data_IF_974274412274
#
_entry.id   IF_974274412274
#
_cell.length_a   1.000
_cell.length_b   1.000
_cell.length_c   1.000
_cell.angle_alpha   90.00
_cell.angle_beta   90.00
_cell.angle_gamma   90.00
#
_symmetry.space_group_name_H-M   'P 1'
#
loop_
_entity.id
_entity.type
_entity.pdbx_description
1 polymer ?
#
# COMPACT_ATOMS: atom_id res chain seq x y z
N UNK A 1 -4.88 7.66 21.99
CA UNK A 1 -4.47 7.13 20.62
C UNK A 1 -4.37 8.41 19.84
N UNK A 2 -5.06 9.49 20.06
CA UNK A 2 -4.65 10.92 19.84
C UNK A 2 -2.92 11.20 19.62
N UNK A 3 -2.20 11.01 20.89
CA UNK A 3 -1.15 11.46 21.21
C UNK A 3 0.08 11.17 19.99
N UNK A 4 -0.26 10.24 19.33
CA UNK A 4 0.77 9.42 18.55
C UNK A 4 0.88 10.51 17.19
N UNK A 5 -0.32 10.71 16.56
CA UNK A 5 0.53 11.51 15.36
C UNK A 5 0.59 13.44 15.69
N UNK A 6 0.25 14.02 16.47
CA UNK A 6 0.97 14.73 16.98
C UNK A 6 2.61 14.64 17.40
N UNK A 7 2.84 13.57 17.48
CA UNK A 7 4.69 13.07 17.58
C UNK A 7 5.27 13.60 16.91
N UNK A 8 4.42 13.06 15.52
CA UNK A 8 4.99 13.10 14.05
C UNK A 8 4.60 14.24 13.28
N UNK A 9 3.99 14.96 13.30
CA UNK A 9 3.44 16.30 12.80
C UNK A 9 4.77 17.22 13.86
N UNK A 10 5.02 17.05 14.88
CA UNK A 10 6.19 17.93 16.11
C UNK A 10 7.32 17.72 14.86
N UNK A 11 7.64 16.57 14.88
CA UNK A 11 8.96 16.44 14.38
C UNK A 11 8.76 16.78 12.81
N UNK A 12 7.83 16.84 12.08
CA UNK A 12 7.91 17.46 10.61
C UNK A 12 7.82 18.91 10.78
N UNK A 13 7.21 19.52 11.88
CA UNK A 13 8.03 21.22 11.72
C UNK A 13 8.67 21.65 12.51
N UNK A 14 9.96 20.82 12.68
CA UNK A 14 11.30 21.28 13.22
C UNK A 14 11.80 22.47 14.14
N UNK A 15 10.88 22.21 15.09
CA UNK A 15 10.91 22.81 16.70
C UNK A 15 11.90 21.64 17.80
N UNK A 16 13.23 21.13 17.71
CA UNK A 16 13.49 21.59 19.27
C UNK A 16 15.23 20.72 18.75
N UNK A 17 15.96 21.29 18.92
CA UNK A 17 17.54 20.86 19.55
C UNK A 17 18.57 20.30 17.86
N UNK A 18 19.28 21.41 18.30
CA UNK A 18 20.47 21.16 17.39
C UNK A 18 21.65 20.00 16.79
N UNK A 19 20.32 19.34 16.11
CA UNK A 19 20.88 18.08 15.45
C UNK A 19 21.44 18.40 14.00
N UNK A 20 22.78 17.83 14.07
CA UNK A 20 23.96 17.81 13.04
C UNK A 20 23.71 17.13 11.77
N UNK A 21 23.61 18.06 10.67
CA UNK A 21 23.29 17.09 9.11
C UNK A 21 24.65 16.48 8.82
N UNK A 22 24.26 15.24 8.76
CA UNK A 22 25.63 14.44 7.85
C UNK A 22 26.32 15.17 7.19
N UNK A 23 27.59 15.04 7.42
CA UNK A 23 28.58 15.58 6.04
C UNK A 23 28.98 14.24 4.71
N UNK A 24 28.88 14.40 3.70
CA UNK A 24 29.12 13.81 2.90
C UNK A 24 29.52 12.52 3.01
N UNK A 25 30.14 12.11 3.86
CA UNK A 25 30.47 10.93 3.54
C UNK A 25 30.20 10.13 4.69
N UNK A 26 29.50 11.11 5.38
CA UNK A 26 28.84 10.28 6.71
C UNK A 26 27.44 9.92 6.24
N UNK A 27 26.56 10.84 5.07
CA UNK A 27 25.89 10.69 4.44
C UNK A 27 25.64 9.26 3.80
N UNK A 28 26.74 8.75 3.09
CA UNK A 28 27.20 7.94 2.13
C UNK A 28 26.94 5.96 3.24
N UNK A 29 27.96 6.38 4.17
CA UNK A 29 27.79 5.84 5.37
C UNK A 29 26.70 4.78 5.95
N UNK A 30 25.44 6.36 6.06
CA UNK A 30 24.16 6.57 6.78
C UNK A 30 23.17 5.73 5.91
N UNK A 31 23.40 5.97 4.20
CA UNK A 31 22.50 5.30 3.13
C UNK A 31 22.78 3.79 3.23
N UNK A 32 24.27 3.81 3.00
CA UNK A 32 24.81 2.10 3.31
C UNK A 32 23.92 1.36 3.78
N UNK A 33 24.27 1.76 5.33
CA UNK A 33 23.57 0.93 6.47
C UNK A 33 22.03 0.76 6.46
N UNK A 34 21.97 1.66 5.97
CA UNK A 34 20.00 1.95 6.11
C UNK A 34 19.53 1.15 4.94
N UNK A 35 20.21 1.33 3.63
CA UNK A 35 19.55 -0.15 2.42
C UNK A 35 19.94 -0.88 2.97
N UNK A 36 20.87 -1.84 3.84
CA UNK A 36 20.99 -2.96 3.99
C UNK A 36 19.73 -3.55 5.33
N UNK A 37 19.01 -2.62 5.96
CA UNK A 37 18.32 -2.88 6.86
C UNK A 37 16.93 -2.93 6.16
N UNK A 38 16.50 -2.07 5.99
CA UNK A 38 15.66 -2.05 4.50
C UNK A 38 15.47 -2.73 3.34
N UNK A 39 16.60 -3.88 2.82
CA UNK A 39 16.77 -4.65 2.58
C UNK A 39 15.91 -5.89 3.09
N UNK A 40 16.24 -6.63 4.11
CA UNK A 40 15.89 -7.19 5.02
C UNK A 40 14.52 -7.39 5.23
N UNK A 41 14.09 -6.06 5.77
CA UNK A 41 13.13 -5.54 6.22
C UNK A 41 11.90 -5.65 4.90
N UNK A 42 12.66 -5.45 3.67
CA UNK A 42 11.57 -5.76 2.72
C UNK A 42 11.74 -7.48 2.53
N UNK A 43 12.40 -7.74 2.07
CA UNK A 43 12.27 -9.52 1.78
C UNK A 43 11.53 -9.87 3.41
N UNK A 44 11.94 -9.81 4.71
CA UNK A 44 10.56 -10.66 5.27
C UNK A 44 9.37 -10.09 5.35
N UNK A 45 8.85 -8.65 5.13
CA UNK A 45 7.06 -8.06 4.52
C UNK A 45 7.37 -9.20 3.38
N UNK A 46 7.71 -9.25 2.41
CA UNK A 46 7.36 -9.64 1.36
C UNK A 46 6.78 -11.38 1.35
N UNK A 47 7.45 -11.96 2.32
CA UNK A 47 7.45 -13.21 2.40
C UNK A 47 6.12 -13.49 3.69
N UNK A 48 6.41 -12.52 4.35
CA UNK A 48 5.07 -12.56 5.63
C UNK A 48 3.76 -12.09 4.40
N UNK A 49 3.68 -11.21 3.30
CA UNK A 49 2.47 -10.68 2.90
C UNK A 49 2.22 -11.79 1.58
N UNK A 50 3.10 -13.26 1.33
CA UNK A 50 2.64 -14.08 0.79
C UNK A 50 2.01 -15.28 1.51
N UNK A 51 2.25 -15.25 2.38
CA UNK A 51 1.86 -16.04 3.37
C UNK A 51 0.56 -15.63 4.07
N UNK A 52 0.05 -14.42 3.79
CA UNK A 52 -1.18 -13.28 4.61
C UNK A 52 -2.03 -13.71 3.38
N UNK A 53 -1.34 -13.75 1.91
CA UNK A 53 -2.32 -13.85 0.40
C UNK A 53 -2.86 -15.36 0.57
N UNK A 54 -1.68 -16.13 1.05
CA UNK A 54 -2.15 -17.65 0.37
C UNK A 54 -3.26 -18.13 1.55
N UNK A 55 -3.16 -17.76 2.75
CA UNK A 55 -4.27 -17.98 3.64
C UNK A 55 -5.89 -17.47 3.43
N UNK A 56 -5.65 -16.12 2.96
CA UNK A 56 -6.74 -15.24 2.74
C UNK A 56 -7.71 -15.93 1.56
N UNK A 57 -6.76 -16.08 0.68
CA UNK A 57 -7.14 -16.46 -0.94
C UNK A 57 -7.74 -17.99 -0.69
N UNK A 58 -7.00 -19.07 0.15
CA UNK A 58 -7.83 -20.30 0.62
C UNK A 58 -8.04 -20.31 1.95
N UNK A 59 -9.34 -20.70 2.17
CA UNK A 59 -10.69 -20.46 3.28
C UNK A 59 -10.42 -21.88 3.98
N UNK A 60 -10.33 -22.99 3.21
CA UNK A 60 -10.40 -24.41 3.20
C UNK A 60 -8.82 -24.55 3.44
N UNK A 61 -8.03 -24.44 4.50
CA UNK A 61 -6.59 -24.69 4.50
C UNK A 61 -6.64 -25.77 5.50
N UNK A 62 -6.29 -27.21 5.03
CA UNK A 62 -6.24 -28.15 5.80
C UNK A 62 -4.98 -28.23 7.28
N UNK A 63 -5.70 -28.98 8.05
CA UNK A 63 -4.55 -28.66 9.49
C UNK A 63 -3.00 -28.69 9.24
N UNK A 64 -2.32 -29.37 8.81
CA UNK A 64 -0.93 -29.50 8.40
C UNK A 64 -0.52 -28.53 7.49
N UNK A 65 -0.95 -27.87 6.67
CA UNK A 65 -0.85 -26.44 6.24
C UNK A 65 -1.11 -25.33 6.88
N UNK A 66 -1.83 -25.30 7.43
CA UNK A 66 -2.61 -24.20 9.05
C UNK A 66 -1.05 -24.06 9.87
N UNK A 67 -0.76 -25.25 10.33
CA UNK A 67 0.45 -25.64 11.19
C UNK A 67 1.47 -24.93 11.18
N UNK A 68 1.75 -25.22 9.45
CA UNK A 68 2.88 -24.89 8.74
C UNK A 68 2.65 -23.45 8.73
N UNK A 69 2.08 -22.81 7.95
CA UNK A 69 2.01 -21.41 8.19
C UNK A 69 1.82 -20.38 9.45
N UNK A 70 1.59 -21.44 10.57
CA UNK A 70 1.75 -20.54 11.83
C UNK A 70 3.27 -20.35 12.31
N UNK A 71 3.60 -21.59 12.10
CA UNK A 71 5.21 -21.70 12.39
C UNK A 71 5.83 -20.63 11.56
N UNK A 72 5.97 -20.83 10.24
CA UNK A 72 6.36 -19.70 9.76
C UNK A 72 6.29 -18.32 9.59
N UNK A 73 5.35 -18.24 9.93
CA UNK A 73 5.12 -16.46 10.33
C UNK A 73 5.64 -16.37 11.34
N UNK A 74 5.34 -17.23 12.31
CA UNK A 74 5.90 -16.91 14.34
C UNK A 74 7.86 -16.74 13.47
N UNK A 75 8.29 -17.69 12.86
CA UNK A 75 9.30 -17.45 12.48
C UNK A 75 10.23 -16.36 12.04
N UNK A 76 9.15 -15.71 10.83
CA UNK A 76 9.33 -14.14 10.19
C UNK A 76 8.95 -13.47 11.18
N UNK A 77 7.65 -13.03 12.04
CA UNK A 77 7.76 -12.19 12.76
C UNK A 77 8.93 -12.14 14.09
N UNK A 78 9.55 -13.07 14.85
CA UNK A 78 10.63 -13.28 15.55
C UNK A 78 12.06 -12.41 14.33
N UNK A 79 12.24 -13.20 13.87
CA UNK A 79 13.68 -12.37 12.36
C UNK A 79 12.67 -10.72 12.19
N UNK A 80 11.82 -10.42 12.03
CA UNK A 80 11.11 -8.95 11.85
C UNK A 80 11.54 -8.43 13.05
N UNK A 81 11.13 -8.81 14.60
CA UNK A 81 11.50 -8.29 15.84
C UNK A 81 13.30 -8.06 16.01
N UNK A 82 13.82 -8.84 15.25
CA UNK A 82 15.34 -8.67 15.69
C UNK A 82 15.90 -7.89 15.00
N UNK A 83 15.46 -7.96 13.42
CA UNK A 83 16.32 -6.69 12.32
C UNK A 83 15.67 -5.22 12.62
N UNK A 84 14.41 -5.07 12.99
CA UNK A 84 14.17 -3.87 13.48
C UNK A 84 14.64 -3.28 14.85
N UNK A 85 14.63 -4.39 15.91
CA UNK A 85 15.41 -3.63 17.35
C UNK A 85 16.94 -3.10 16.84
N UNK A 86 17.29 -4.16 15.51
CA UNK A 86 18.76 -3.64 15.47
C UNK A 86 18.56 -2.11 14.48
N UNK A 87 17.67 -2.01 13.73
CA UNK A 87 17.70 -0.88 12.94
C UNK A 87 17.27 0.51 13.62
N UNK A 88 16.38 0.17 14.83
CA UNK A 88 15.91 1.43 15.21
C UNK A 88 17.08 1.62 16.29
N UNK A 89 18.35 0.40 16.85
CA UNK A 89 19.48 0.98 17.72
C UNK A 89 20.33 1.86 16.88
N UNK A 90 20.36 1.67 15.30
CA UNK A 90 20.93 1.66 14.70
C UNK A 90 20.59 3.67 14.17
N UNK A 91 19.28 3.58 14.17
CA UNK A 91 18.79 4.92 13.97
C UNK A 91 18.91 5.81 15.28
N UNK A 92 18.67 5.64 16.55
CA UNK A 92 19.31 6.04 17.47
C UNK A 92 20.46 6.29 17.78
N UNK A 93 21.60 5.57 17.09
CA UNK A 93 22.85 6.18 17.74
C UNK A 93 23.48 6.89 16.46
N UNK A 94 22.36 7.44 15.67
CA UNK A 94 22.22 8.47 14.63
C UNK A 94 22.38 9.93 15.34
N UNK A 95 22.31 10.77 15.63
CA UNK A 95 22.12 12.13 16.41
C UNK A 95 21.36 13.04 15.25
N UNK A 96 21.04 12.11 13.85
CA UNK A 96 20.54 13.67 13.00
C UNK A 96 19.17 13.84 12.46
N UNK A 97 18.90 14.86 12.03
CA UNK A 97 17.31 14.74 11.45
C UNK A 97 17.06 14.11 10.42
N UNK A 98 18.06 13.17 9.63
CA UNK A 98 17.64 12.21 8.67
C UNK A 98 17.15 10.64 9.63
N UNK A 99 18.15 10.35 10.59
CA UNK A 99 17.78 9.23 11.25
C UNK A 99 16.30 9.20 11.97
N UNK A 100 15.76 10.61 12.43
CA UNK A 100 14.79 10.79 13.54
C UNK A 100 13.77 10.71 12.22
N UNK A 101 13.89 10.99 11.28
CA UNK A 101 12.76 10.98 10.25
C UNK A 101 12.60 9.41 9.71
N UNK A 102 13.87 8.75 9.23
CA UNK A 102 13.56 7.28 9.20
C UNK A 102 13.16 6.50 10.33
N UNK A 103 13.12 7.17 12.01
CA UNK A 103 12.78 6.59 12.58
C UNK A 103 11.22 6.50 12.96
N UNK A 104 10.85 7.57 12.83
CA UNK A 104 9.53 7.65 12.71
C UNK A 104 8.58 7.37 11.82
N UNK A 105 8.93 7.49 10.44
CA UNK A 105 8.86 6.50 9.57
C UNK A 105 8.42 4.69 9.18
N UNK A 106 10.07 4.13 10.01
CA UNK A 106 9.72 2.98 10.13
C UNK A 106 8.97 2.55 11.81
N UNK A 107 8.99 2.85 12.22
CA UNK A 107 7.86 2.57 13.86
C UNK A 107 6.31 2.80 12.91
N UNK A 108 5.88 3.86 12.29
CA UNK A 108 4.76 3.37 11.39
C UNK A 108 4.34 2.26 10.77
N UNK A 109 5.70 1.63 9.97
CA UNK A 109 5.53 0.49 8.83
C UNK A 109 5.71 -0.58 9.99
N UNK A 110 6.26 -0.31 11.29
CA UNK A 110 6.66 -1.73 12.19
C UNK A 110 5.71 -1.86 12.86
N UNK A 111 4.29 -0.86 13.29
CA UNK A 111 3.25 -1.20 13.82
C UNK A 111 2.26 -2.05 12.93
N UNK A 112 2.20 -1.52 11.32
CA UNK A 112 1.36 -1.59 10.47
C UNK A 112 1.42 -3.80 10.38
N UNK A 113 2.69 -3.84 10.12
CA UNK A 113 3.04 -5.00 10.20
C UNK A 113 2.86 -6.50 11.72
N UNK A 114 3.20 -5.37 12.49
CA UNK A 114 3.17 -6.27 13.68
C UNK A 114 1.30 -6.54 13.40
N UNK A 115 0.62 -5.57 13.33
CA UNK A 115 -1.25 -5.99 13.65
C UNK A 115 -1.34 -6.60 12.47
N UNK A 116 -1.14 -6.53 11.32
CA UNK A 116 -1.31 -7.60 10.05
C UNK A 116 -1.03 -9.09 10.71
N UNK A 117 0.55 -9.41 11.36
CA UNK A 117 0.53 -10.60 11.57
C UNK A 117 -0.22 -11.01 12.58
N UNK A 118 -0.35 -10.13 13.97
CA UNK A 118 -1.35 -10.56 14.95
C UNK A 118 -2.94 -10.79 14.03
N UNK A 119 -2.99 -9.91 13.59
CA UNK A 119 -5.15 -11.19 12.84
C UNK A 119 -4.42 -12.51 12.19
N UNK A 120 -3.43 -12.32 11.62
CA UNK A 120 -3.23 -13.67 10.95
C UNK A 120 -2.59 -14.94 11.60
N UNK A 121 -2.30 -14.77 12.62
CA UNK A 121 -1.88 -15.59 13.66
C UNK A 121 -3.27 -15.89 14.61
N UNK A 122 -4.07 -15.06 14.71
CA UNK A 122 -5.35 -15.26 15.27
C UNK A 122 -6.51 -15.98 14.84
N UNK A 123 -6.34 -15.79 13.32
CA UNK A 123 -7.17 -16.87 12.16
C UNK A 123 -6.46 -17.83 12.44
N UNK A 124 -5.47 -18.04 12.44
CA UNK A 124 -5.01 -19.28 12.29
C UNK A 124 -5.00 -20.52 13.39
N UNK A 125 -5.03 -19.28 14.34
CA UNK A 125 -5.38 -19.73 15.80
C UNK A 125 -6.82 -20.52 15.63
N UNK A 126 -7.77 -19.75 15.27
CA UNK A 126 -9.34 -20.40 15.07
C UNK A 126 -9.22 -21.25 14.11
N UNK A 127 -8.48 -21.31 13.13
CA UNK A 127 -8.81 -22.72 12.46
C UNK A 127 -8.21 -23.75 13.23
N UNK A 128 -7.06 -24.21 13.65
CA UNK A 128 -6.33 -25.00 14.37
C UNK A 128 -7.23 -25.34 15.57
N UNK A 129 -7.71 -26.68 15.94
CA UNK A 129 -8.27 -27.16 16.86
C UNK A 129 -7.31 -26.29 18.16
N UNK A 130 -8.00 -25.70 19.35
CA UNK A 130 -7.23 -25.26 20.19
C UNK A 130 -6.56 -26.44 20.77
N UNK A 131 -5.73 -26.71 21.29
CA UNK A 131 -4.35 -27.68 22.10
C UNK A 131 -5.03 -27.47 23.94
N UNK A 132 -6.26 -27.32 23.71
CA UNK A 132 -6.76 -27.14 25.31
C UNK A 132 -6.95 -28.67 25.84
N UNK A 133 -5.98 -29.30 26.42
CA UNK A 133 -6.05 -29.93 27.33
C UNK A 133 -7.05 -31.59 27.09
N UNK A 134 -6.79 -31.91 26.26
CA UNK A 134 -6.97 -33.36 26.11
C UNK A 134 -6.19 -34.36 26.82
N UNK A 135 -5.30 -34.41 28.08
CA UNK A 135 -4.51 -35.33 28.12
C UNK A 135 -5.07 -35.15 30.33
N UNK A 136 -6.01 -35.85 30.15
CA UNK A 136 -6.57 -36.10 31.69
C UNK A 136 -8.05 -37.11 32.33
N UNK A 137 -7.51 -37.92 30.88
CA UNK A 137 -8.50 -38.64 31.69
C UNK A 137 -7.86 -40.31 31.49
N UNK A 138 -6.95 -40.71 31.97
CA UNK A 138 -6.40 -41.68 31.96
C UNK A 138 -6.11 -42.41 33.24
N UNK A 139 -7.55 -43.14 33.78
CA UNK A 139 -7.22 -44.16 34.74
C UNK A 139 -8.59 -44.99 35.65
N UNK A 140 -8.50 -46.29 34.16
CA UNK A 140 -8.63 -47.65 34.85
C UNK A 140 -10.17 -48.33 35.17
N UNK A 141 -9.89 -49.56 34.39
CA UNK A 141 -11.37 -50.30 34.80
C UNK A 141 -12.20 -50.39 33.97
N UNK A 142 -12.51 -51.45 32.98
CA UNK A 142 -13.06 -52.93 32.92
C UNK A 142 -13.15 -53.65 31.55
N UNK A 143 -12.24 -54.86 31.90
CA UNK A 143 -12.55 -55.69 30.97
C UNK A 143 -14.36 -56.11 31.11
N UNK A 144 -15.12 -56.33 29.53
CA UNK A 144 -16.14 -57.43 29.66
C UNK A 144 -16.16 -58.00 28.30
N UNK A 145 -16.25 -58.92 27.66
CA UNK A 145 -16.51 -59.72 26.39
C UNK A 145 -17.80 -59.70 26.14
N UNK A 146 -18.13 -59.77 24.44
CA UNK A 146 -19.04 -59.96 24.03
C UNK A 146 -20.79 -59.55 24.15
N UNK A 147 -21.64 -59.10 23.23
CA UNK A 147 -22.66 -59.76 22.78
C UNK A 147 -22.67 -58.93 21.81
N UNK A 148 -23.18 -59.97 20.70
CA UNK A 148 -24.31 -59.27 19.37
C UNK A 148 -25.33 -58.63 19.61
N UNK A 149 -25.84 -58.12 18.69
CA UNK A 149 -27.17 -57.56 18.91
C UNK A 149 -27.10 -56.49 17.64
N UNK A 150 -28.23 -56.90 16.24
CA UNK A 150 -28.43 -55.62 15.26
C UNK A 150 -29.76 -55.55 15.86
N UNK A 151 -29.74 -53.67 15.37
CA UNK A 151 -31.15 -53.64 15.21
C UNK A 151 -30.69 -52.84 13.99
N UNK A 152 -32.97 -53.06 13.25
CA UNK A 152 -32.87 -52.28 12.50
C UNK A 152 -33.62 -51.64 12.91
N UNK A 153 -34.06 -50.26 13.09
CA UNK A 153 -34.85 -48.99 13.31
C UNK A 153 -34.57 -48.29 12.67
N UNK A 154 -35.21 -47.77 11.49
CA UNK A 154 -35.59 -46.06 10.82
C UNK A 154 -36.71 -45.12 11.96
N UNK A 155 -36.14 -44.43 12.42
CA UNK A 155 -36.90 -43.32 12.98
C UNK A 155 -36.31 -41.98 12.62
N UNK A 156 -37.20 -41.33 11.94
CA UNK A 156 -37.35 -39.74 11.42
C UNK A 156 -35.90 -38.80 12.72
N UNK A 157 -35.39 -38.32 12.03
CA UNK A 157 -34.76 -37.13 13.08
C UNK A 157 -34.17 -35.91 11.59
N UNK A 158 -35.36 -35.26 10.38
CA UNK A 158 -35.03 -35.05 9.69
C UNK A 158 -35.43 -32.79 9.73
N UNK A 159 -35.90 -32.83 11.18
CA UNK A 159 -36.46 -31.38 11.40
C UNK A 159 -35.49 -30.43 12.09
N UNK A 160 -34.61 -31.07 12.99
CA UNK A 160 -33.59 -30.49 13.69
C UNK A 160 -32.27 -29.75 12.67
N UNK A 161 -31.96 -30.88 12.09
CA UNK A 161 -31.22 -30.31 10.66
C UNK A 161 -31.40 -29.56 9.83
N UNK A 162 -32.81 -29.18 9.35
CA UNK A 162 -33.22 -28.18 8.60
C UNK A 162 -33.40 -26.74 9.01
N UNK A 163 -33.85 -26.80 10.63
CA UNK A 163 -33.23 -25.46 11.29
C UNK A 163 -31.81 -25.23 11.37
N UNK A 164 -30.78 -26.43 12.18
CA UNK A 164 -29.56 -25.84 12.00
C UNK A 164 -29.00 -25.71 10.67
N UNK A 165 -29.62 -26.11 9.72
CA UNK A 165 -29.15 -25.32 7.68
C UNK A 165 -29.60 -23.47 7.52
N UNK A 166 -30.85 -24.01 7.98
CA UNK A 166 -31.48 -22.14 7.87
C UNK A 166 -30.46 -21.28 8.41
N UNK A 167 -30.38 -21.70 10.00
CA UNK A 167 -29.23 -20.86 10.86
C UNK A 167 -27.59 -20.33 10.47
N UNK A 168 -27.33 -21.40 9.64
CA UNK A 168 -25.80 -21.37 8.73
C UNK A 168 -26.21 -20.40 7.56
N UNK A 169 -27.44 -20.73 6.96
CA UNK A 169 -27.74 -19.61 6.04
C UNK A 169 -27.70 -18.23 6.05
N UNK A 170 -28.46 -17.95 7.48
CA UNK A 170 -28.83 -16.35 7.78
C UNK A 170 -27.55 -16.12 8.01
N UNK A 171 -26.73 -16.96 9.05
CA UNK A 171 -25.55 -16.21 9.37
C UNK A 171 -24.75 -15.73 8.06
N UNK A 172 -24.27 -16.64 6.86
CA UNK A 172 -23.82 -16.63 5.60
C UNK A 172 -24.18 -15.08 4.75
N UNK A 173 -25.65 -15.43 4.87
CA UNK A 173 -26.53 -13.61 4.44
C UNK A 173 -26.09 -12.32 5.50
N UNK A 174 -26.20 -12.64 6.28
CA UNK A 174 -25.52 -11.25 7.38
C UNK A 174 -24.31 -11.06 7.21
N UNK A 175 -23.16 -12.01 7.44
CA UNK A 175 -21.70 -11.37 6.89
C UNK A 175 -21.68 -11.16 5.40
N UNK A 176 -22.31 -11.78 4.40
CA UNK A 176 -22.32 -11.24 3.47
C UNK A 176 -22.75 -9.90 3.04
N UNK A 177 -23.86 -9.33 3.84
CA UNK A 177 -24.38 -7.94 3.59
C UNK A 177 -23.29 -7.13 4.53
N UNK A 178 -22.67 -7.76 5.89
CA UNK A 178 -21.52 -6.86 6.47
C UNK A 178 -20.76 -6.46 5.10
N UNK A 179 -20.07 -7.58 4.64
CA UNK A 179 -18.83 -7.18 3.72
C UNK A 179 -19.71 -6.09 2.58
N UNK A 180 -20.67 -6.41 2.13
CA UNK A 180 -20.75 -5.42 1.01
C UNK A 180 -20.98 -3.98 1.46
N UNK A 181 -21.54 -3.95 2.69
CA UNK A 181 -21.71 -2.64 3.28
C UNK A 181 -19.89 -1.88 3.19
N UNK A 182 -19.20 -3.13 4.07
CA UNK A 182 -17.94 -2.37 3.65
C UNK A 182 -16.74 -2.52 2.56
N UNK A 183 -17.18 -3.05 1.65
CA UNK A 183 -16.85 -2.60 0.48
C UNK A 183 -17.28 -1.91 0.03
N UNK A 184 -18.20 -1.50 -0.01
CA UNK A 184 -19.28 0.12 -0.39
C UNK A 184 -18.58 1.35 0.53
N UNK A 185 -18.29 1.28 1.31
CA UNK A 185 -17.68 2.10 2.14
C UNK A 185 -16.20 2.35 1.93
N UNK A 186 -15.44 1.57 1.35
CA UNK A 186 -14.25 1.36 1.09
C UNK A 186 -13.99 1.81 -0.55
N UNK A 187 -14.69 1.51 -1.58
CA UNK A 187 -15.18 2.26 -2.78
C UNK A 187 -15.15 3.48 -3.11
N UNK A 188 -15.82 4.49 -1.94
CA UNK A 188 -16.10 5.62 -1.54
C UNK A 188 -15.25 6.47 -0.97
N UNK A 189 -14.41 5.80 0.05
CA UNK A 189 -12.64 5.99 0.43
C UNK A 189 -11.82 6.50 -0.38
N UNK A 190 -11.65 5.31 -1.52
CA UNK A 190 -10.69 4.96 -2.77
C UNK A 190 -10.99 6.38 -3.39
N UNK A 191 -12.61 6.49 -3.76
CA UNK A 191 -12.76 7.76 -4.90
C UNK A 191 -12.32 9.37 -3.97
N UNK A 192 -12.59 9.19 -3.25
CA UNK A 192 -12.14 10.51 -2.07
C UNK A 192 -11.14 10.67 -2.18
N UNK A 193 -9.91 9.50 -1.90
CA UNK A 193 -8.40 9.90 -2.06
C UNK A 193 -7.96 10.42 -3.56
N UNK A 194 -8.82 9.55 -4.53
CA UNK A 194 -8.07 10.05 -5.90
C UNK A 194 -7.92 11.59 -6.31
N UNK A 195 -9.92 11.74 -5.53
CA UNK A 195 -10.04 13.46 -6.17
C UNK A 195 -8.94 13.69 -4.95
N UNK A 196 -9.10 14.07 -4.07
CA UNK A 196 -8.02 14.57 -3.06
C UNK A 196 -6.47 14.52 -3.72
N UNK A 197 -6.12 13.49 -4.26
CA UNK A 197 -4.86 13.82 -4.87
C UNK A 197 -4.53 14.23 -6.19
N UNK A 198 -5.93 14.19 -7.22
CA UNK A 198 -6.36 15.33 -8.19
C UNK A 198 -5.98 17.02 -7.74
N UNK A 199 -6.61 16.57 -6.94
CA UNK A 199 -6.73 18.28 -6.56
C UNK A 199 -5.54 19.11 -5.84
N UNK A 200 -5.02 17.63 -5.30
CA UNK A 200 -2.93 18.43 -4.35
C UNK A 200 -2.64 18.79 -5.72
N UNK A 201 -3.07 17.87 -6.52
CA UNK A 201 -1.63 17.89 -8.03
C UNK A 201 -2.28 19.56 -8.72
N UNK A 202 -3.47 19.51 -8.86
CA UNK A 202 -3.99 21.15 -9.31
C UNK A 202 -3.66 22.30 -8.49
N UNK A 203 -3.28 22.47 -7.38
CA UNK A 203 -2.98 23.21 -6.42
C UNK A 203 -1.68 23.05 -6.74
N UNK A 204 -0.57 22.50 -6.39
CA UNK A 204 0.73 22.24 -6.92
C UNK A 204 0.94 22.75 -8.20
N UNK A 205 0.45 22.78 -9.22
CA UNK A 205 0.41 23.23 -10.25
C UNK A 205 -0.09 25.29 -10.64
N UNK A 206 -0.72 25.22 -9.70
CA UNK A 206 -1.32 26.54 -9.51
C UNK A 206 -0.34 27.55 -9.20
N UNK A 207 0.61 26.83 -7.70
CA UNK A 207 1.15 27.62 -7.17
C UNK A 207 2.85 27.76 -8.04
N UNK A 208 3.05 26.80 -8.83
CA UNK A 208 4.21 26.81 -9.37
C UNK A 208 4.02 27.97 -11.00
N UNK A 209 2.69 28.19 -11.27
CA UNK A 209 2.41 29.18 -12.07
C UNK A 209 2.62 30.60 -11.34
N UNK A 210 2.06 30.30 -10.23
CA UNK A 210 1.89 31.83 -9.49
C UNK A 210 3.22 32.29 -9.23
N UNK A 211 4.35 31.05 -8.81
CA UNK A 211 5.29 31.61 -8.70
C UNK A 211 6.27 32.29 -10.29
N UNK A 212 6.03 31.28 -10.97
CA UNK A 212 6.13 31.65 -12.40
C UNK A 212 5.66 32.87 -13.21
N UNK A 213 4.49 33.53 -12.99
CA UNK A 213 3.91 34.71 -13.10
C UNK A 213 4.58 35.73 -12.07
N UNK A 214 4.95 35.77 -10.52
CA UNK A 214 5.36 36.82 -10.04
C UNK A 214 6.49 36.80 -10.55
N UNK A 215 7.35 35.68 -11.00
CA UNK A 215 9.07 35.52 -11.59
C UNK A 215 9.23 36.40 -12.77
N UNK A 216 8.03 36.35 -13.52
CA UNK A 216 7.97 37.04 -14.73
C UNK A 216 7.74 37.89 -14.95
N UNK A 217 6.86 39.01 -14.12
CA UNK A 217 6.56 40.33 -13.69
C UNK A 217 7.65 40.77 -12.65
N UNK A 218 8.16 40.54 -11.96
CA UNK A 218 9.82 41.14 -11.53
C UNK A 218 10.82 41.20 -12.57
N UNK A 219 10.95 40.27 -13.46
CA UNK A 219 11.94 40.19 -14.52
C UNK A 219 11.12 41.43 -15.86
N UNK A 220 10.08 41.44 -16.12
CA UNK A 220 9.59 42.64 -16.54
C UNK A 220 10.00 43.83 -16.04
N UNK A 221 9.49 44.27 -14.84
CA UNK A 221 10.14 45.57 -14.28
C UNK A 221 11.65 45.70 -13.87
N UNK A 222 12.17 44.84 -13.50
CA UNK A 222 13.98 45.04 -13.94
C UNK A 222 14.29 45.38 -15.52
N UNK A 223 13.79 44.91 -16.27
CA UNK A 223 14.02 45.15 -17.53
C UNK A 223 13.26 46.66 -18.14
N UNK A 224 12.43 46.74 -17.46
CA UNK A 224 11.33 48.34 -17.53
C UNK A 224 10.85 47.90 -18.95
N UNK A 225 10.87 46.94 -19.17
CA UNK A 225 9.63 46.08 -20.56
C UNK A 225 8.41 46.43 -20.02
N UNK A 226 7.85 47.80 -19.88
CA UNK A 226 6.54 48.27 -19.78
C UNK A 226 6.57 47.99 -21.58
N UNK A 227 5.59 46.96 -21.89
CA UNK A 227 4.97 47.26 -22.94
C UNK A 227 4.55 48.06 -23.92
N UNK A 228 5.85 48.59 -24.58
CA UNK A 228 4.82 49.13 -25.77
C UNK A 228 3.78 49.14 -26.34
N UNK A 229 2.63 49.46 -25.63
CA UNK A 229 1.28 49.41 -26.30
C UNK A 229 1.86 50.32 -27.82
N UNK A 230 2.08 49.44 -28.74
CA UNK A 230 1.72 49.82 -30.27
C UNK A 230 0.54 50.18 -30.58
N UNK A 231 0.05 50.76 -29.77
CA UNK A 231 -1.28 51.84 -30.24
C UNK A 231 -0.57 52.80 -31.53
N UNK A 232 -1.14 52.41 -32.81
CA UNK A 232 -0.59 53.49 -33.49
C UNK A 232 0.89 54.19 -33.88
N UNK A 233 1.05 54.11 -35.12
CA UNK A 233 1.89 54.54 -36.06
C UNK A 233 3.42 53.98 -35.78
N UNK A 234 3.63 53.06 -36.61
CA UNK A 234 5.05 52.95 -37.17
C UNK A 234 4.39 52.58 -39.04
N UNK A 235 4.83 53.77 -39.64
CA UNK A 235 5.39 53.26 -40.72
C UNK A 235 6.48 52.75 -41.61
N UNK A 236 6.58 51.76 -41.77
CA UNK A 236 8.10 50.94 -42.40
C UNK A 236 8.50 52.02 -43.47
N UNK A 237 9.95 52.13 -43.18
CA UNK A 237 10.71 52.70 -44.29
C UNK A 237 10.37 52.25 -45.69
N UNK A 238 9.95 52.61 -46.62
CA UNK A 238 9.81 51.92 -48.28
C UNK A 238 10.78 52.18 -48.77
N UNK A 239 12.22 51.03 -48.23
CA UNK A 239 13.01 50.50 -49.11
C UNK A 239 12.32 49.76 -50.58
N UNK A 240 12.52 50.71 -51.09
CA UNK A 240 12.18 50.21 -52.78
C UNK A 240 12.96 48.97 -53.00
N UNK A 241 12.15 47.79 -53.19
CA UNK A 241 12.30 46.95 -53.96
C UNK A 241 13.02 46.72 -55.32
N UNK A 242 13.97 45.69 -55.46
CA UNK A 242 13.81 45.14 -56.90
C UNK A 242 13.64 43.72 -56.47
N UNK A 243 12.67 43.00 -57.16
CA UNK A 243 11.74 41.78 -57.60
C UNK A 243 12.84 40.93 -57.59
N UNK A 244 13.05 39.89 -57.26
CA UNK A 244 13.90 38.68 -57.46
C UNK A 244 11.79 37.50 -57.26
N UNK A 245 12.48 36.86 -58.38
CA UNK A 245 11.10 36.13 -58.73
C UNK A 245 10.39 34.96 -57.60
N UNK A 246 9.23 34.68 -57.55
CA UNK A 246 8.76 33.61 -56.97
C UNK A 246 9.40 32.29 -57.76
N UNK A 247 9.83 31.61 -56.81
CA UNK A 247 9.59 29.99 -57.10
C UNK A 247 9.76 29.14 -55.79
N UNK A 248 8.63 28.52 -55.68
CA UNK A 248 8.22 26.79 -54.91
C UNK A 248 8.15 26.98 -53.59
N UNK A 249 6.69 27.41 -53.12
CA UNK A 249 5.98 27.28 -51.71
C UNK A 249 5.77 25.80 -51.66
N UNK A 250 5.97 24.84 -51.12
CA UNK A 250 4.64 23.40 -50.62
C UNK A 250 5.90 22.17 -50.94
N UNK A 251 5.89 22.10 -49.98
CA UNK A 251 6.66 20.59 -49.59
C UNK A 251 7.40 20.46 -48.15
N UNK A 252 6.51 20.21 -46.74
CA UNK A 252 6.83 19.54 -45.77
C UNK A 252 5.91 19.66 -44.77
N UNK A 253 4.66 19.14 -44.77
CA UNK A 253 3.73 19.38 -43.72
C UNK A 253 2.75 18.11 -43.65
N UNK A 254 2.85 16.87 -44.20
CA UNK A 254 2.66 15.46 -44.23
C UNK A 254 3.73 14.55 -43.99
N UNK A 255 3.79 13.78 -42.81
CA UNK A 255 4.24 12.32 -42.04
C UNK A 255 4.25 12.10 -40.57
N UNK A 256 2.98 12.18 -40.45
CA UNK A 256 3.30 10.85 -39.10
C UNK A 256 2.08 10.69 -38.54
N UNK A 257 0.86 10.45 -38.69
CA UNK A 257 -0.47 9.92 -38.60
C UNK A 257 -0.58 8.69 -39.53
N UNK A 258 -0.09 7.49 -39.38
CA UNK A 258 -0.68 6.29 -39.75
C UNK A 258 -0.14 5.24 -38.78
N UNK A 259 -0.97 4.53 -37.23
CA UNK A 259 -2.03 3.23 -37.56
C UNK A 259 -1.43 2.59 -37.26
N UNK A 260 -0.77 1.94 -35.89
CA UNK A 260 -1.01 0.78 -35.57
C UNK A 260 -2.14 0.23 -35.28
N UNK A 261 -2.93 -0.50 -36.22
CA UNK A 261 -4.48 -0.96 -36.05
C UNK A 261 -4.02 -2.36 -34.74
N UNK A 262 -4.55 -3.17 -34.30
CA UNK A 262 -4.84 -3.67 -33.55
C UNK A 262 -5.35 -5.15 -34.25
N UNK A 263 -4.98 -6.16 -34.22
CA UNK A 263 -5.44 -7.74 -34.94
C UNK A 263 -6.05 -8.23 -34.02
N UNK A 264 -7.38 -8.04 -34.06
CA UNK A 264 -8.30 -9.16 -34.14
C UNK A 264 -8.67 -9.88 -34.81
N UNK A 265 -8.35 -11.52 -35.17
CA UNK A 265 -9.64 -12.13 -35.11
C UNK A 265 -9.12 -13.63 -35.15
N UNK A 266 -9.82 -14.80 -34.90
CA UNK A 266 -10.54 -15.74 -35.18
C UNK A 266 -9.29 -17.11 -35.17
N UNK A 267 -10.03 -17.86 -34.11
CA UNK A 267 -10.59 -19.45 -34.38
C UNK A 267 -10.45 -20.04 -35.04
N UNK A 268 -9.56 -21.07 -35.53
CA UNK A 268 -9.68 -22.57 -36.44
C UNK A 268 -10.03 -23.70 -35.29
N UNK A 269 -11.18 -24.28 -35.96
CA UNK A 269 -11.00 -25.66 -35.89
C UNK A 269 -10.34 -26.36 -34.36
#
# INVERSE_FOLDING_TARGET
>A
MIDQFDEIAAIALGERLGKKTLTSDGDHLFQQSNERHQYSIRTIKRDTDAIILDVEDNPVVDLSTASMYRDEIQKLSEKFEKVANTYFDFLKSYRTKESEIEHASFKVSFYALKAKISVVKQHLSELLPSRSKQDSERTLKSRSSHHSSRHIGSTRNSSLSAQSEILKQTVKLETAKTRLKYAKEEAELFHREATLKAERKVLSMKREVDEAESGLQAVKKALNYDLYDYGECYEPPIFANPVVQHADVDRISERKYRSSKVPDAHSIT
#
